data_IF_136890633752
#
_entry.id   IF_136890633752
#
_cell.length_a   1.000
_cell.length_b   1.000
_cell.length_c   1.000
_cell.angle_alpha   90.00
_cell.angle_beta   90.00
_cell.angle_gamma   90.00
#
_symmetry.space_group_name_H-M   'P 1'
#
loop_
_entity.id
_entity.type
_entity.pdbx_description
1 polymer ?
#
# COMPACT_ATOMS: atom_id res chain seq x y z
N UNK A 1 -4.82 4.85 -12.40
CA UNK A 1 -6.10 3.41 -12.52
C UNK A 1 -6.03 2.83 -11.28
N UNK A 2 -6.75 3.52 -10.34
CA UNK A 2 -7.25 2.69 -8.65
C UNK A 2 -8.34 1.71 -9.01
N UNK A 3 -8.01 0.29 -8.28
CA UNK A 3 -8.45 -0.95 -8.33
C UNK A 3 -8.36 -1.73 -6.91
N UNK A 4 -9.25 -2.15 -6.80
CA UNK A 4 -9.00 -3.82 -5.21
C UNK A 4 -7.42 -4.56 -5.47
N UNK A 5 -6.97 -4.44 -4.73
CA UNK A 5 -5.77 -5.40 -4.89
C UNK A 5 -6.34 -6.82 -4.83
N UNK A 6 -5.52 -7.45 -6.13
CA UNK A 6 -6.06 -9.03 -6.03
C UNK A 6 -5.06 -9.98 -5.63
N UNK A 7 -4.87 -11.54 -5.50
CA UNK A 7 -3.95 -12.13 -5.05
C UNK A 7 -2.81 -12.12 -5.59
N UNK A 8 -2.73 -12.12 -6.83
CA UNK A 8 -1.61 -11.69 -7.73
C UNK A 8 -0.29 -10.21 -7.71
N UNK A 9 -1.11 -9.29 -7.06
CA UNK A 9 -0.91 -8.53 -6.60
C UNK A 9 0.00 -8.62 -5.16
N UNK A 10 0.16 -9.26 -4.59
CA UNK A 10 0.84 -9.47 -2.90
C UNK A 10 1.98 -9.02 -3.09
N UNK A 11 2.36 -9.71 -3.74
CA UNK A 11 4.40 -9.58 -3.68
C UNK A 11 4.69 -8.37 -4.10
N UNK A 12 4.33 -7.52 -5.11
CA UNK A 12 4.81 -6.05 -5.12
C UNK A 12 3.66 -5.14 -4.57
N UNK A 13 2.81 -5.63 -3.60
CA UNK A 13 2.71 -4.46 -2.73
C UNK A 13 3.39 -4.79 -1.24
N UNK A 14 3.47 -6.04 -0.89
CA UNK A 14 4.58 -6.12 0.34
C UNK A 14 5.69 -5.44 -0.38
N UNK A 15 6.53 -5.90 -1.62
CA UNK A 15 7.51 -5.10 -1.59
C UNK A 15 7.62 -3.56 -1.45
N UNK A 16 6.64 -2.66 -1.86
CA UNK A 16 6.16 -1.31 -1.58
C UNK A 16 6.44 -1.32 -0.03
N UNK A 17 5.35 -1.71 0.70
CA UNK A 17 5.68 -1.80 2.08
C UNK A 17 7.10 -2.24 3.05
N UNK A 18 7.40 -2.79 1.91
CA UNK A 18 8.94 -3.12 2.92
C UNK A 18 10.11 -2.04 2.45
N UNK A 19 9.96 -1.49 1.07
CA UNK A 19 11.08 -0.36 0.65
C UNK A 19 10.32 0.80 1.38
N UNK A 20 9.44 1.12 1.42
CA UNK A 20 9.24 2.47 2.32
C UNK A 20 9.17 2.59 3.34
N UNK A 21 9.06 1.07 4.60
CA UNK A 21 9.20 1.01 5.67
C UNK A 21 11.00 1.31 5.82
N UNK A 22 11.81 0.71 5.15
CA UNK A 22 13.21 0.93 5.53
C UNK A 22 14.25 2.01 5.17
N UNK A 23 12.68 3.10 4.25
CA UNK A 23 13.46 3.85 3.25
C UNK A 23 13.59 5.16 4.68
N UNK A 24 11.98 5.11 5.18
CA UNK A 24 11.28 6.24 6.24
C UNK A 24 12.03 5.79 7.17
N UNK A 25 12.15 4.52 7.52
CA UNK A 25 12.59 4.25 8.88
C UNK A 25 14.22 3.80 9.40
N UNK A 26 15.14 4.52 9.10
CA UNK A 26 16.42 4.10 8.54
C UNK A 26 17.22 3.92 9.72
N UNK A 27 16.65 4.31 10.60
CA UNK A 27 16.93 3.90 12.12
C UNK A 27 16.74 2.55 12.67
N UNK A 28 15.87 2.09 11.94
CA UNK A 28 15.66 0.76 12.37
C UNK A 28 16.35 -0.10 11.27
N UNK A 29 16.90 -1.25 11.76
CA UNK A 29 17.16 -2.39 11.05
C UNK A 29 16.43 -3.02 9.69
N UNK A 30 16.82 -2.85 8.62
CA UNK A 30 16.45 -3.62 7.54
C UNK A 30 15.30 -4.78 8.05
N UNK A 31 16.87 -5.35 9.02
CA UNK A 31 16.00 -7.30 8.66
C UNK A 31 14.76 -6.91 9.83
N UNK A 32 14.45 -6.20 10.87
CA UNK A 32 12.97 -5.94 11.15
C UNK A 32 12.06 -6.09 10.37
N UNK A 33 12.15 -5.04 8.89
CA UNK A 33 10.88 -4.82 8.04
C UNK A 33 10.96 -6.19 7.26
N UNK A 34 12.39 -7.05 7.57
CA UNK A 34 12.04 -8.30 6.43
C UNK A 34 11.53 -9.45 6.81
N UNK A 35 11.65 -9.55 8.67
CA UNK A 35 11.29 -10.55 9.05
C UNK A 35 9.86 -10.42 9.35
N UNK A 36 8.63 -9.14 9.21
CA UNK A 36 7.70 -8.58 9.25
C UNK A 36 7.14 -9.28 7.62
N UNK A 37 7.80 -9.99 6.62
CA UNK A 37 7.04 -9.47 5.28
C UNK A 37 6.10 -10.33 4.87
N UNK A 38 6.03 -11.81 5.40
CA UNK A 38 5.25 -12.66 5.29
C UNK A 38 4.19 -12.49 6.26
N UNK A 39 4.27 -12.10 7.01
CA UNK A 39 2.81 -11.91 8.46
C UNK A 39 2.07 -10.79 7.49
N UNK A 40 2.96 -9.53 6.61
CA UNK A 40 2.12 -8.56 5.92
C UNK A 40 1.81 -8.87 4.91
N UNK A 41 2.15 -9.86 4.05
CA UNK A 41 1.60 -10.45 2.97
C UNK A 41 -0.10 -11.60 3.48
N UNK A 42 -0.29 -11.57 4.73
CA UNK A 42 -1.15 -12.44 5.08
C UNK A 42 -2.74 -11.15 5.61
N UNK A 43 -1.61 -10.24 6.07
CA UNK A 43 -2.97 -9.02 6.76
C UNK A 43 -3.27 -8.34 5.36
N UNK A 44 -2.61 -8.22 4.26
CA UNK A 44 -2.64 -7.41 3.21
C UNK A 44 -4.11 -8.15 2.41
N UNK A 45 -4.23 -9.78 2.85
CA UNK A 45 -4.98 -10.35 2.21
C UNK A 45 -6.74 -10.53 2.46
N UNK A 46 -6.15 -9.90 4.16
CA UNK A 46 -7.57 -9.57 4.64
C UNK A 46 -8.16 -8.43 5.30
N UNK A 47 -7.66 -7.38 4.60
CA UNK A 47 -7.57 -6.11 4.75
C UNK A 47 -8.41 -5.47 3.20
N UNK A 48 -9.40 -4.72 3.41
CA UNK A 48 -9.14 -3.83 2.36
C UNK A 48 -8.74 -2.67 1.95
N UNK A 49 -7.92 -3.48 0.85
CA UNK A 49 -6.76 -2.46 0.19
C UNK A 49 -7.11 -2.63 -1.37
N UNK A 50 -6.71 -0.71 -1.45
CA UNK A 50 -6.70 -0.11 -3.33
C UNK A 50 -5.61 -0.17 -3.78
N UNK A 51 -5.21 -0.33 -5.39
CA UNK A 51 -3.84 -0.41 -5.61
C UNK A 51 -3.73 0.63 -6.39
N UNK A 52 -2.91 1.45 -6.37
CA UNK A 52 -2.58 2.74 -7.55
C UNK A 52 -2.05 1.85 -8.61
N UNK A 53 -2.48 1.24 -9.92
CA UNK A 53 -1.67 0.85 -10.96
C UNK A 53 -1.54 2.19 -12.22
N UNK A 54 -0.52 1.45 -13.02
CA UNK A 54 -0.08 2.93 -14.11
C UNK A 54 0.96 2.17 -14.58
N UNK A 55 0.52 2.18 -16.12
CA UNK A 55 1.35 0.79 -17.29
C UNK A 55 1.67 -0.19 -16.55
N UNK A 56 0.35 -0.84 -16.05
CA UNK A 56 0.20 -2.10 -15.87
C UNK A 56 1.54 -2.44 -14.36
N UNK A 57 2.11 -1.17 -13.89
CA UNK A 57 2.84 -1.52 -12.49
C UNK A 57 2.38 -0.87 -11.37
N UNK A 58 2.06 -1.83 -10.07
CA UNK A 58 1.65 -0.99 -9.16
C UNK A 58 3.05 -0.14 -8.42
N UNK A 59 2.21 1.09 -8.38
CA UNK A 59 3.11 2.00 -7.75
C UNK A 59 2.35 2.58 -6.41
N UNK A 60 1.66 2.42 -5.81
CA UNK A 60 0.88 2.40 -4.71
C UNK A 60 -0.02 1.97 -4.07
N UNK A 61 -0.52 1.97 -2.51
CA UNK A 61 -1.32 1.14 -2.33
C UNK A 61 -2.01 1.81 -0.83
N UNK A 62 -3.33 1.80 -0.72
CA UNK A 62 -3.60 2.23 0.29
C UNK A 62 -4.67 1.04 1.53
N UNK A 63 -3.98 0.58 2.50
CA UNK A 63 -5.23 0.12 3.30
C UNK A 63 -6.09 0.19 4.03
N UNK A 64 -6.85 -0.39 4.11
CA UNK A 64 -8.27 0.19 5.39
C UNK A 64 -8.56 -0.85 6.38
N UNK A 65 -9.00 -0.56 7.36
CA UNK A 65 -9.63 -1.42 8.34
C UNK A 65 -11.18 -0.97 8.75
N UNK A 66 -12.06 -1.65 7.76
CA UNK A 66 -13.31 -0.85 8.43
C UNK A 66 -13.45 0.56 7.97
N UNK A 67 -13.52 1.84 8.66
CA UNK A 67 -13.27 2.72 8.14
C UNK A 67 -11.83 3.56 8.38
N UNK A 68 -11.16 3.03 9.25
CA UNK A 68 -9.84 3.44 9.62
C UNK A 68 -9.20 3.46 8.48
N UNK A 69 -7.94 4.16 8.17
CA UNK A 69 -6.77 4.15 7.11
C UNK A 69 -5.87 3.65 7.84
N UNK A 70 -4.96 2.68 7.82
CA UNK A 70 -4.08 1.92 8.34
C UNK A 70 -2.64 2.44 7.72
N UNK A 71 -3.01 2.59 6.57
CA UNK A 71 -1.70 3.39 5.94
C UNK A 71 -1.53 3.55 3.97
N UNK A 72 -1.13 4.82 4.03
CA UNK A 72 -0.82 4.75 2.60
C UNK A 72 0.28 4.99 2.07
N UNK A 73 0.96 3.99 1.09
CA UNK A 73 2.34 3.58 0.79
C UNK A 73 2.48 3.92 -0.59
N UNK A 74 3.46 4.37 -1.24
CA UNK A 74 3.68 5.06 -2.64
C UNK A 74 5.51 4.73 -3.19
N UNK A 75 5.62 4.18 -3.74
CA UNK A 75 7.33 3.59 -4.33
C UNK A 75 7.71 4.52 -3.84
N UNK A 76 9.28 4.68 -3.34
CA UNK A 76 10.04 5.38 -3.30
C UNK A 76 10.37 6.56 -4.41
N UNK A 77 10.31 5.48 -6.10
CA UNK A 77 10.46 6.15 -7.24
C UNK A 77 9.33 7.19 -7.72
N UNK A 78 8.02 6.60 -6.86
CA UNK A 78 6.77 7.61 -7.12
C UNK A 78 6.36 8.18 -6.43
N UNK A 79 7.37 9.41 -5.49
CA UNK A 79 6.38 9.84 -4.49
C UNK A 79 6.34 11.08 -5.22
N UNK A 80 5.86 12.02 -4.10
CA UNK A 80 5.89 13.64 -4.80
C UNK A 80 4.66 13.76 -6.54
N UNK A 81 4.15 12.78 -6.58
CA UNK A 81 3.31 12.69 -8.13
C UNK A 81 1.54 12.55 -8.01
N UNK A 82 1.13 13.10 -6.23
CA UNK A 82 -0.30 13.01 -6.18
C UNK A 82 -0.48 11.85 -6.20
N UNK A 83 -0.06 10.73 -5.80
CA UNK A 83 -0.65 9.12 -5.68
C UNK A 83 -1.04 9.09 -4.52
N UNK A 84 -0.59 9.72 -3.80
CA UNK A 84 -0.86 9.34 -1.97
C UNK A 84 -2.64 9.71 -2.15
N UNK A 85 -2.47 10.79 -2.39
CA UNK A 85 -3.77 11.96 -2.56
C UNK A 85 -4.81 11.59 -3.08
N UNK A 86 -4.30 10.71 -4.40
CA UNK A 86 -5.61 9.62 -5.16
C UNK A 86 -5.98 8.63 -4.85
N UNK A 87 -5.39 7.94 -3.68
CA UNK A 87 -5.77 7.17 -3.17
C UNK A 87 -6.80 6.83 -1.93
N UNK A 88 -6.18 8.18 -1.26
CA UNK A 88 -7.11 8.99 -0.28
C UNK A 88 -8.71 9.20 -0.70
N UNK A 89 -8.58 9.89 -1.77
CA UNK A 89 -9.87 10.42 -2.13
C UNK A 89 -10.24 9.15 -2.62
N UNK A 90 -9.97 8.28 -3.63
CA UNK A 90 -10.76 7.14 -3.67
C UNK A 90 -11.48 6.26 -2.69
N UNK A 91 -10.46 6.40 -1.45
CA UNK A 91 -11.02 5.30 -0.44
C UNK A 91 -12.48 6.46 0.07
N UNK A 92 -12.27 7.70 0.66
CA UNK A 92 -13.04 8.61 0.70
C UNK A 92 -14.38 8.28 -0.19
N UNK A 93 -14.10 8.43 -1.12
CA UNK A 93 -15.45 8.54 -2.28
C UNK A 93 -16.02 7.07 -1.98
N UNK A 94 -15.50 5.74 -1.63
CA UNK A 94 -15.63 4.64 -1.74
C UNK A 94 -16.57 4.57 -0.53
N UNK A 95 -16.14 5.29 0.97
CA UNK A 95 -17.14 5.21 1.97
C UNK A 95 -17.87 5.85 1.55
N UNK A 96 -18.22 7.06 1.09
CA UNK A 96 -19.36 7.81 0.98
C UNK A 96 -20.17 7.53 0.39
N UNK A 97 -20.51 6.04 -0.38
CA UNK A 97 -21.45 5.38 -1.79
C UNK A 97 -21.37 4.33 -0.97
N UNK A 98 -21.52 3.73 -0.19
CA UNK A 98 -21.78 2.25 0.47
C UNK A 98 -22.76 2.46 1.15
#
# INVERSE_FOLDING_TARGET
MIRELQKADINKVADIWLNTNVTAHHYISSQYWQNNFEIVKELLLQATVYVYEDNQEIQGFIGLNDEYIEGIFVSNEMQSHGIGKALLNYAKNKALHQ
#
